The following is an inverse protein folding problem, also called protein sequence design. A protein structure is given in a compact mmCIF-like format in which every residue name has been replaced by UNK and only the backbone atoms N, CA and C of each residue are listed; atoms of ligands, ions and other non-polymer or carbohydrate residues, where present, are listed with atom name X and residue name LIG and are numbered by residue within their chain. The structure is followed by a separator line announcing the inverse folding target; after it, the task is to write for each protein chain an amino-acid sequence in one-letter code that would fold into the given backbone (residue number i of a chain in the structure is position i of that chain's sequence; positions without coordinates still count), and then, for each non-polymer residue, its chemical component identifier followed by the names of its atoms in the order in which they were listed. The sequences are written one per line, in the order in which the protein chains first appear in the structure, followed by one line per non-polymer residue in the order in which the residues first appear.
data_IF_111970821392
#
_entry.id   IF_111970821392
#
_cell.length_a   1.000
_cell.length_b   1.000
_cell.length_c   1.000
_cell.angle_alpha   90.00
_cell.angle_beta   90.00
_cell.angle_gamma   90.00
#
_symmetry.space_group_name_H-M   'P 1'
#
loop_
_entity.id
_entity.type
_entity.pdbx_description
1 polymer ?
#
# COMPACT_ATOMS: atom_id res chain seq x y z
N UNK A 1 31.08 -6.22 42.61
CA UNK A 1 31.25 -5.33 41.48
C UNK A 1 30.13 -6.36 40.36
N UNK A 2 28.87 -5.70 40.53
CA UNK A 2 27.77 -6.88 39.59
C UNK A 2 27.95 -6.01 38.21
N UNK A 3 28.27 -6.50 37.05
CA UNK A 3 27.68 -6.06 35.60
C UNK A 3 26.14 -5.00 35.49
N UNK A 4 26.49 -3.96 35.26
CA UNK A 4 25.12 -3.06 34.99
C UNK A 4 24.21 -3.92 33.74
N UNK A 5 23.08 -4.84 33.24
CA UNK A 5 22.11 -4.58 32.67
C UNK A 5 21.35 -3.22 32.54
N UNK A 6 22.04 -2.51 31.56
CA UNK A 6 20.63 -1.99 31.56
C UNK A 6 20.41 -1.96 29.66
N UNK A 7 19.48 -2.10 29.24
CA UNK A 7 18.43 -1.96 28.21
C UNK A 7 18.45 -0.64 27.49
N UNK A 8 19.02 -0.13 26.52
CA UNK A 8 19.17 0.89 25.71
C UNK A 8 19.00 0.54 24.22
N UNK A 9 18.13 -0.06 23.50
CA UNK A 9 17.81 0.18 22.58
C UNK A 9 16.87 0.10 21.88
N UNK A 10 15.75 0.69 22.32
CA UNK A 10 14.39 0.72 22.63
C UNK A 10 13.97 1.64 21.05
N UNK A 11 13.70 0.68 20.12
CA UNK A 11 12.54 0.62 19.04
C UNK A 11 13.52 2.02 17.82
N UNK A 12 13.71 1.63 16.84
CA UNK A 12 13.84 1.86 15.54
C UNK A 12 14.34 0.64 14.42
N UNK A 13 12.88 -0.31 14.77
CA UNK A 13 12.99 -1.42 13.88
C UNK A 13 11.54 -1.35 13.46
N UNK A 14 10.75 -0.33 13.58
CA UNK A 14 9.17 -0.95 13.30
C UNK A 14 9.58 -0.26 11.32
N UNK A 15 10.71 -1.61 10.86
CA UNK A 15 10.44 -1.79 9.33
C UNK A 15 9.05 -2.78 9.28
N UNK A 16 8.11 -1.73 8.63
CA UNK A 16 7.04 -2.95 8.29
C UNK A 16 6.94 -4.00 7.57
N UNK A 17 6.99 -5.34 8.50
CA UNK A 17 6.82 -6.53 7.97
C UNK A 17 5.99 -6.33 6.71
N UNK A 18 6.79 -6.68 5.76
CA UNK A 18 6.17 -6.94 4.55
C UNK A 18 5.85 -8.62 4.48
N UNK A 19 4.93 -8.25 4.39
CA UNK A 19 4.03 -9.97 4.62
C UNK A 19 4.34 -10.39 3.27
N UNK A 20 4.98 -11.67 3.71
CA UNK A 20 5.47 -12.07 2.53
C UNK A 20 4.58 -12.85 1.37
N UNK A 21 3.25 -12.40 1.31
CA UNK A 21 2.36 -12.23 0.58
C UNK A 21 2.04 -11.69 -0.46
N UNK A 22 2.43 -10.14 0.33
CA UNK A 22 2.34 -8.94 -0.36
C UNK A 22 3.05 -8.93 -1.86
N UNK A 23 2.80 -9.44 -3.20
CA UNK A 23 3.22 -9.46 -4.13
C UNK A 23 3.23 -7.45 -4.52
N UNK A 24 4.33 -7.14 -5.03
CA UNK A 24 4.79 -5.77 -5.51
C UNK A 24 4.19 -5.19 -7.28
N UNK A 25 3.24 -4.77 -7.50
CA UNK A 25 2.82 -4.26 -9.02
C UNK A 25 3.35 -3.00 -8.96
N UNK A 26 4.13 -3.01 -10.39
CA UNK A 26 4.65 -1.92 -11.00
C UNK A 26 3.60 -1.20 -12.21
N UNK A 27 2.53 -0.49 -12.05
CA UNK A 27 1.77 -0.03 -13.13
C UNK A 27 2.36 1.57 -13.61
N UNK A 28 2.54 1.26 -14.69
CA UNK A 28 2.49 2.63 -15.71
C UNK A 28 1.40 3.28 -16.41
N UNK A 29 1.37 4.59 -16.03
CA UNK A 29 -0.06 5.12 -16.45
C UNK A 29 0.28 6.21 -17.71
N UNK A 30 -0.22 6.81 -18.06
CA UNK A 30 -0.67 8.26 -18.55
C UNK A 30 -0.46 9.26 -17.65
N UNK A 31 0.74 10.38 -18.25
CA UNK A 31 0.70 11.57 -17.50
C UNK A 31 -0.69 11.98 -16.49
N UNK A 32 -1.62 12.54 -17.50
CA UNK A 32 -2.72 13.20 -17.74
C UNK A 32 -3.80 11.60 -16.37
N UNK A 33 -3.60 10.28 -16.40
CA UNK A 33 -4.84 9.71 -15.74
C UNK A 33 -4.36 9.76 -14.09
N UNK A 34 -2.70 9.55 -14.14
CA UNK A 34 -2.03 9.80 -12.65
C UNK A 34 -2.22 11.15 -12.51
N UNK A 35 -2.21 12.00 -12.80
CA UNK A 35 -2.82 12.81 -12.37
C UNK A 35 -4.22 13.29 -11.78
N UNK A 36 -4.86 12.66 -12.51
CA UNK A 36 -6.55 12.44 -11.84
C UNK A 36 -6.95 11.25 -10.72
N UNK A 37 -5.84 10.71 -11.00
CA UNK A 37 -5.91 9.21 -9.78
C UNK A 37 -5.13 10.25 -8.37
N UNK A 38 -4.20 10.94 -8.42
CA UNK A 38 -3.35 11.76 -7.67
C UNK A 38 -4.20 12.33 -6.64
N UNK A 39 -5.12 13.53 -7.48
CA UNK A 39 -6.03 14.03 -6.83
C UNK A 39 -7.28 13.31 -6.33
N UNK A 40 -7.80 12.39 -7.26
CA UNK A 40 -8.73 11.08 -6.18
C UNK A 40 -8.79 10.92 -4.94
N UNK A 41 -7.35 10.90 -5.00
CA UNK A 41 -7.06 9.49 -3.99
C UNK A 41 -6.73 10.62 -2.74
N UNK A 42 -6.22 12.36 -2.98
CA UNK A 42 -6.19 13.18 -2.08
C UNK A 42 -7.51 13.69 -1.38
N UNK A 43 -8.93 13.71 -2.86
CA UNK A 43 -10.19 13.70 -1.95
C UNK A 43 -10.85 12.76 -1.31
N UNK A 44 -10.30 11.48 -1.52
CA UNK A 44 -10.81 10.61 -0.72
C UNK A 44 -10.03 9.97 0.31
N UNK A 45 -9.03 10.32 1.09
CA UNK A 45 -8.14 10.48 1.81
C UNK A 45 -7.65 8.89 1.54
N UNK A 46 -7.17 8.41 0.44
CA UNK A 46 -7.26 7.19 0.39
C UNK A 46 -5.74 6.92 0.06
N UNK A 47 -4.80 5.76 -0.30
CA UNK A 47 -3.57 5.84 -0.96
C UNK A 47 -3.80 5.42 -2.50
N UNK A 48 -2.82 5.75 -3.14
CA UNK A 48 -2.94 5.48 -4.47
C UNK A 48 -2.79 4.14 -4.80
N UNK A 49 -2.42 3.16 -3.86
CA UNK A 49 -2.30 1.78 -3.94
C UNK A 49 -3.72 1.16 -3.75
N UNK A 50 -4.34 1.80 -2.79
CA UNK A 50 -5.78 1.41 -2.36
C UNK A 50 -6.81 1.72 -3.49
N UNK A 51 -6.67 3.27 -3.80
CA UNK A 51 -7.32 3.08 -5.08
C UNK A 51 -7.19 2.92 -6.69
N UNK A 52 -6.19 2.18 -6.71
CA UNK A 52 -6.02 1.32 -7.57
C UNK A 52 -6.42 -0.06 -7.32
N UNK A 53 -6.13 -0.81 -6.07
CA UNK A 53 -6.71 -1.99 -5.60
C UNK A 53 -8.54 -2.07 -5.82
N UNK A 54 -8.94 -1.41 -5.48
CA UNK A 54 -10.54 -1.18 -5.45
C UNK A 54 -11.04 -0.92 -6.54
N UNK A 55 -9.84 -0.90 -7.79
CA UNK A 55 -10.99 -0.07 -9.14
C UNK A 55 -10.06 -2.00 -9.72
N UNK A 56 -9.18 -2.63 -9.37
CA UNK A 56 -8.97 -4.14 -9.94
C UNK A 56 -10.40 -4.54 -9.26
N UNK A 57 -10.59 -4.78 -8.19
CA UNK A 57 -11.59 -5.45 -7.71
C UNK A 57 -12.84 -5.21 -8.21
N UNK A 58 -13.14 -4.39 -8.50
CA UNK A 58 -14.37 -3.89 -9.38
C UNK A 58 -14.42 -4.63 -10.77
N UNK A 59 -13.50 -4.06 -11.12
CA UNK A 59 -13.35 -4.67 -12.47
C UNK A 59 -13.18 -6.43 -12.92
N UNK A 60 -12.78 -6.84 -11.61
CA UNK A 60 -12.69 -8.49 -11.14
C UNK A 60 -14.50 -8.96 -11.38
N UNK A 61 -14.90 -8.30 -10.20
CA UNK A 61 -16.72 -8.71 -9.72
C UNK A 61 -17.24 -8.90 -11.15
N UNK A 62 -17.38 -7.22 -12.35
CA UNK A 62 -18.05 -6.86 -13.26
C UNK A 62 -17.94 -8.24 -14.32
N UNK A 63 -16.36 -9.01 -14.59
CA UNK A 63 -16.11 -9.87 -15.26
C UNK A 63 -16.94 -11.05 -14.63
N UNK A 64 -17.42 -11.48 -13.29
CA UNK A 64 -17.72 -12.72 -12.65
C UNK A 64 -18.98 -12.59 -13.24
N UNK A 65 -19.52 -11.66 -12.90
CA UNK A 65 -21.02 -11.06 -13.36
C UNK A 65 -21.84 -11.53 -14.66
N UNK A 66 -20.75 -11.93 -15.73
CA UNK A 66 -21.14 -11.68 -17.14
C UNK A 66 -20.87 -13.24 -17.79
N UNK A 67 -20.16 -14.21 -16.86
CA UNK A 67 -20.43 -15.92 -16.84
C UNK A 67 -21.48 -16.16 -16.33
#
# INVERSE_FOLDING_TARGET
MTPINQDWNYAMAQGKQNNPEDKKLLIRLPKELHQKLRLLAFELNVSMAELCREGLELILQKHQKRK
#
